data_IF_617603949533
#
_entry.id   IF_617603949533
#
_cell.length_a   1.000
_cell.length_b   1.000
_cell.length_c   1.000
_cell.angle_alpha   90.00
_cell.angle_beta   90.00
_cell.angle_gamma   90.00
#
_symmetry.space_group_name_H-M   'P 1'
#
loop_
_entity.id
_entity.type
_entity.pdbx_description
1 polymer ?
#
# COMPACT_ATOMS: atom_id res chain seq x y z
N UNK A 1 12.63 12.55 -0.55
CA UNK A 1 11.79 13.13 -0.76
C UNK A 1 10.29 12.11 -1.23
N UNK A 2 9.29 11.98 -0.10
CA UNK A 2 7.80 11.28 -0.12
C UNK A 2 7.05 12.11 -0.78
N UNK A 3 6.00 11.73 -2.32
CA UNK A 3 5.42 12.16 -2.74
C UNK A 3 4.07 11.86 -1.74
N UNK A 4 3.36 12.72 -1.59
CA UNK A 4 1.97 12.57 -0.48
C UNK A 4 0.63 12.09 -1.51
N UNK A 5 0.61 12.10 -2.45
CA UNK A 5 0.18 11.92 -3.67
C UNK A 5 0.11 11.31 -4.98
N UNK A 6 -0.56 9.90 -5.58
CA UNK A 6 -0.92 9.72 -6.79
C UNK A 6 -1.75 10.33 -7.42
N UNK A 7 -1.38 11.44 -8.54
CA UNK A 7 -2.09 12.39 -9.19
C UNK A 7 -3.00 11.79 -9.99
N UNK A 8 -2.89 10.20 -10.43
CA UNK A 8 -3.83 9.15 -11.34
C UNK A 8 -3.97 8.24 -10.82
N UNK A 9 -5.22 7.69 -10.49
CA UNK A 9 -5.41 6.50 -10.08
C UNK A 9 -5.20 5.91 -11.53
N UNK A 10 -4.68 4.41 -10.93
CA UNK A 10 -4.28 3.69 -11.95
C UNK A 10 -6.02 2.91 -13.14
N UNK A 11 -5.48 3.36 -14.15
CA UNK A 11 -6.67 2.91 -15.67
C UNK A 11 -7.16 1.40 -14.96
N UNK A 12 -6.41 0.69 -14.41
CA UNK A 12 -6.68 -0.79 -14.13
C UNK A 12 -7.36 -0.64 -12.38
N UNK A 13 -8.42 -0.21 -12.31
CA UNK A 13 -8.61 -0.65 -11.17
C UNK A 13 -9.33 -1.66 -10.95
N UNK A 14 -8.97 -2.77 -10.63
CA UNK A 14 -9.20 -4.43 -10.34
C UNK A 14 -9.57 -4.10 -9.14
N UNK A 15 -10.75 -4.16 -8.58
CA UNK A 15 -11.63 -4.81 -8.14
C UNK A 15 -12.08 -5.84 -8.00
N UNK A 16 -12.59 -6.81 -7.50
CA UNK A 16 -13.11 -7.78 -7.73
C UNK A 16 -14.91 -8.43 -7.35
N UNK A 17 -15.24 -9.04 -8.31
CA UNK A 17 -16.93 -8.24 -7.97
C UNK A 17 -17.42 -8.96 -6.65
N UNK A 18 -16.74 -9.80 -6.21
CA UNK A 18 -16.87 -10.94 -4.46
C UNK A 18 -17.65 -9.65 -3.45
N UNK A 19 -17.61 -9.68 -2.51
CA UNK A 19 -18.00 -9.11 -0.87
C UNK A 19 -16.80 -8.18 -0.71
N UNK A 20 -15.56 -8.70 -0.54
CA UNK A 20 -14.39 -8.43 0.21
C UNK A 20 -13.85 -6.99 -0.89
N UNK A 21 -14.20 -7.41 -2.38
CA UNK A 21 -13.49 -6.72 -3.26
C UNK A 21 -14.66 -4.86 -3.51
N UNK A 22 -15.56 -5.31 -3.06
CA UNK A 22 -16.69 -4.05 -2.89
C UNK A 22 -16.32 -3.56 -1.64
N UNK A 23 -16.30 -4.03 -0.76
CA UNK A 23 -15.75 -3.03 0.98
C UNK A 23 -14.44 -2.53 0.38
N UNK A 24 -13.96 -3.15 -0.09
CA UNK A 24 -12.66 -2.41 -0.47
C UNK A 24 -12.52 -1.09 -1.45
N UNK A 25 -13.55 -1.39 -2.45
CA UNK A 25 -13.78 -0.40 -2.97
C UNK A 25 -14.38 1.37 -2.40
N UNK A 26 -15.29 0.62 -1.57
CA UNK A 26 -16.04 1.35 -1.43
C UNK A 26 -15.01 2.35 -0.01
N UNK A 27 -14.29 1.63 0.89
CA UNK A 27 -13.19 2.35 1.46
C UNK A 27 -12.00 3.14 0.85
N UNK A 28 -11.80 2.66 -0.35
CA UNK A 28 -10.86 3.61 -0.79
C UNK A 28 -11.32 4.89 -1.26
N UNK A 29 -12.92 4.77 -1.92
CA UNK A 29 -13.51 6.04 -2.38
C UNK A 29 -13.84 6.82 -1.36
N UNK A 30 -14.49 6.27 -0.07
CA UNK A 30 -14.01 7.54 0.94
C UNK A 30 -13.01 7.87 1.55
N UNK A 31 -11.85 6.57 1.25
CA UNK A 31 -10.26 7.31 1.86
C UNK A 31 -10.32 8.71 0.70
N UNK A 32 -10.33 8.40 -0.32
CA UNK A 32 -10.22 9.47 -1.84
C UNK A 32 -11.36 11.04 -1.71
N UNK A 33 -12.42 10.85 -0.57
CA UNK A 33 -12.82 12.14 0.01
C UNK A 33 -12.09 12.82 0.89
N UNK A 34 -11.24 12.09 1.62
CA UNK A 34 -10.94 12.20 2.89
C UNK A 34 -9.64 12.38 2.73
N UNK A 35 -8.94 14.24 2.89
CA UNK A 35 -7.50 14.61 2.65
C UNK A 35 -6.96 14.67 3.59
N UNK A 36 -8.02 15.22 5.17
CA UNK A 36 -7.06 15.15 6.29
C UNK A 36 -6.32 14.10 6.56
N UNK A 37 -6.35 13.02 7.24
CA UNK A 37 -5.97 12.07 7.73
C UNK A 37 -4.35 12.09 7.15
N UNK A 38 -4.04 12.57 6.04
CA UNK A 38 -3.11 12.10 5.06
C UNK A 38 -1.59 13.14 5.84
N UNK A 39 -2.00 13.98 6.59
CA UNK A 39 -0.53 14.88 7.17
C UNK A 39 -0.65 14.62 8.68
N UNK A 40 -1.24 13.74 9.11
CA UNK A 40 -1.07 12.77 10.72
C UNK A 40 -0.37 11.88 10.24
N UNK A 41 -0.50 10.91 9.01
CA UNK A 41 -0.34 9.71 8.68
C UNK A 41 1.76 10.22 8.17
N UNK A 42 1.37 11.53 7.54
CA UNK A 42 2.85 12.14 7.00
C UNK A 42 3.72 12.35 8.55
N UNK A 43 2.96 12.44 9.47
CA UNK A 43 3.92 13.45 10.38
C UNK A 43 4.18 12.06 11.32
N UNK A 44 3.49 10.86 11.40
CA UNK A 44 3.89 9.75 12.58
C UNK A 44 4.81 8.91 11.53
N UNK A 45 4.91 8.64 10.48
CA UNK A 45 5.68 7.49 8.93
C UNK A 45 6.90 9.02 8.78
N UNK A 46 7.19 10.35 9.38
CA UNK A 46 8.36 10.63 9.26
C UNK A 46 9.10 10.94 10.97
N UNK A 47 8.02 10.67 11.84
CA UNK A 47 8.70 10.37 12.76
C UNK A 47 9.85 9.39 13.45
N UNK A 48 9.31 8.16 12.83
CA UNK A 48 10.09 7.12 12.72
C UNK A 48 11.35 6.91 11.84
N UNK A 49 12.37 7.50 12.35
CA UNK A 49 13.61 7.39 11.71
C UNK A 49 13.92 6.79 10.21
N UNK A 50 13.23 6.40 9.67
CA UNK A 50 13.62 5.58 8.25
C UNK A 50 14.86 5.81 7.73
N UNK A 51 15.60 4.62 7.84
CA UNK A 51 16.85 4.91 6.95
C UNK A 51 17.06 5.29 5.30
N UNK A 52 17.88 6.04 5.16
CA UNK A 52 17.74 6.18 3.85
C UNK A 52 18.13 5.33 3.18
N UNK A 53 17.42 4.16 2.79
CA UNK A 53 17.84 3.71 1.89
C UNK A 53 17.45 4.54 0.14
N UNK A 54 18.18 5.08 -0.21
CA UNK A 54 18.19 5.48 -1.00
C UNK A 54 17.20 5.48 -2.15
N UNK A 55 16.27 5.48 -2.34
CA UNK A 55 14.96 4.79 -3.26
C UNK A 55 14.07 5.56 -2.86
N UNK A 56 12.84 6.15 -3.90
CA UNK A 56 12.15 6.35 -3.38
C UNK A 56 10.68 5.75 -2.28
N UNK A 57 10.65 6.15 -0.69
CA UNK A 57 9.85 5.37 -0.53
C UNK A 57 8.23 5.27 -0.99
N UNK A 58 7.26 4.63 -0.48
CA UNK A 58 5.77 4.51 -0.76
C UNK A 58 5.62 5.36 -0.62
N UNK A 59 4.35 6.20 -1.15
CA UNK A 59 3.68 7.46 -0.78
C UNK A 59 2.95 6.90 -0.05
N UNK A 60 2.68 8.21 0.93
CA UNK A 60 1.74 8.15 2.37
C UNK A 60 0.53 7.80 2.04
N UNK A 61 0.03 8.31 1.15
CA UNK A 61 -1.39 7.61 0.39
C UNK A 61 -1.19 5.91 0.48
N UNK A 62 -0.51 5.23 0.26
CA UNK A 62 -0.17 3.94 -0.14
C UNK A 62 0.36 3.45 1.25
N UNK A 63 1.13 3.90 2.11
CA UNK A 63 1.33 3.30 3.41
C UNK A 63 -0.38 3.49 4.09
N UNK A 64 -0.86 4.43 4.29
CA UNK A 64 -2.08 4.47 5.06
C UNK A 64 -3.10 2.96 4.29
N UNK A 65 -2.86 3.22 3.20
CA UNK A 65 -4.10 1.75 2.90
C UNK A 65 -3.48 0.79 3.20
N UNK A 66 -1.72 0.59 3.31
CA UNK A 66 -1.49 -0.57 3.38
C UNK A 66 -1.82 -1.10 5.05
N UNK A 67 -1.69 -0.11 6.03
CA UNK A 67 -2.42 -0.09 7.28
C UNK A 67 -3.68 -0.59 7.32
N UNK A 68 -4.30 0.22 6.41
CA UNK A 68 -5.74 -0.33 6.96
C UNK A 68 -6.22 -1.95 6.02
N UNK A 69 -5.46 -1.88 5.07
CA UNK A 69 -5.95 -3.35 4.76
C UNK A 69 -5.08 -4.41 5.48
N UNK A 70 -4.21 -3.94 6.14
CA UNK A 70 -3.60 -4.99 7.15
C UNK A 70 -4.52 -4.95 8.14
N UNK A 71 -4.97 -4.48 9.03
CA UNK A 71 -5.84 -4.08 10.22
C UNK A 71 -7.59 -4.33 10.08
N UNK A 72 -8.09 -4.38 8.65
CA UNK A 72 -9.17 -5.63 8.22
C UNK A 72 -9.40 -6.54 7.86
N UNK A 73 -7.92 -6.78 7.40
CA UNK A 73 -7.99 -8.47 7.32
C UNK A 73 -7.39 -9.12 8.47
N UNK A 74 -6.68 -8.25 9.14
CA UNK A 74 -5.86 -9.00 10.36
C UNK A 74 -4.57 -9.62 9.96
N UNK A 75 -4.00 -9.01 8.84
CA UNK A 75 -2.73 -9.63 8.52
C UNK A 75 -1.06 -9.39 9.07
N UNK A 76 -0.15 -10.42 9.22
CA UNK A 76 1.12 -10.07 9.61
C UNK A 76 1.63 -9.02 8.54
N UNK A 77 2.58 -8.86 8.49
CA UNK A 77 3.11 -8.20 7.58
C UNK A 77 3.80 -8.97 6.27
N UNK A 78 4.11 -10.49 6.42
CA UNK A 78 3.99 -11.62 5.29
C UNK A 78 3.09 -11.89 4.59
N UNK A 79 2.01 -11.63 5.47
CA UNK A 79 0.42 -11.98 4.47
C UNK A 79 0.00 -10.68 3.81
N UNK A 80 0.59 -9.26 4.55
CA UNK A 80 -0.07 -8.38 3.80
C UNK A 80 0.41 -8.05 2.68
N UNK A 81 2.07 -8.56 2.38
CA UNK A 81 2.66 -8.71 1.22
C UNK A 81 2.14 -9.65 -0.02
N UNK A 82 1.62 -11.00 0.80
CA UNK A 82 1.23 -11.96 -0.20
C UNK A 82 -0.27 -11.73 -0.66
N UNK A 83 -0.72 -10.89 0.08
CA UNK A 83 -1.91 -10.17 -0.61
C UNK A 83 -1.66 -9.34 -1.74
N UNK A 84 -0.89 -8.62 -1.37
CA UNK A 84 -0.71 -7.19 -2.25
C UNK A 84 0.15 -8.46 -3.54
N UNK A 85 1.11 -8.74 -3.91
CA UNK A 85 1.64 -10.00 -4.98
C UNK A 85 0.04 -10.75 -5.60
N UNK A 86 -0.40 -11.12 -5.19
CA UNK A 86 -1.72 -11.93 -5.20
C UNK A 86 -2.76 -11.59 -6.07
N UNK A 87 -3.32 -10.60 -5.33
CA UNK A 87 -4.94 -9.54 -5.80
C UNK A 87 -4.43 -8.48 -6.14
N UNK A 88 -5.16 -8.49 -7.36
CA UNK A 88 -5.24 -7.23 -8.46
C UNK A 88 -6.56 -6.25 -7.35
N UNK A 89 -7.06 -7.04 -6.79
CA UNK A 89 -7.99 -5.92 -5.64
C UNK A 89 -7.05 -5.27 -4.08
N UNK A 90 -6.16 -6.29 -3.82
CA UNK A 90 -5.17 -5.68 -2.56
C UNK A 90 -4.42 -4.72 -2.99
N UNK A 91 -3.89 -4.85 -4.44
CA UNK A 91 -2.68 -3.90 -5.19
C UNK A 91 -3.25 -2.59 -5.36
N UNK A 92 -4.82 -2.59 -5.70
CA UNK A 92 -5.28 -1.35 -6.21
C UNK A 92 -5.98 -0.36 -5.20
N UNK A 93 -6.17 -1.08 -4.16
CA UNK A 93 -6.83 -0.33 -2.92
C UNK A 93 -5.16 0.37 -2.79
N UNK A 94 -4.11 -0.90 -1.82
CA UNK A 94 -3.10 0.18 -1.63
C UNK A 94 -2.45 1.47 -2.90
N UNK A 95 -3.29 1.54 -3.39
CA UNK A 95 -2.59 2.93 -4.65
C UNK A 95 -1.04 2.48 -5.25
N UNK A 96 -0.72 0.90 -5.80
CA UNK A 96 0.90 0.75 -5.34
C UNK A 96 1.27 0.94 -7.43
N UNK A 97 2.09 1.39 -7.45
CA UNK A 97 2.46 1.32 -9.21
C UNK A 97 3.01 0.28 -9.22
N UNK A 98 3.23 0.16 -10.92
CA UNK A 98 3.52 -1.13 -11.37
C UNK A 98 5.51 -0.98 -10.64
N UNK A 99 5.67 -0.33 -10.45
CA UNK A 99 7.31 0.10 -10.33
C UNK A 99 7.44 -0.67 -9.02
N UNK A 100 6.15 -1.26 -8.02
CA UNK A 100 6.63 -1.78 -6.86
C UNK A 100 6.33 -3.15 -6.86
N UNK A 101 5.68 -3.78 -7.67
CA UNK A 101 5.65 -5.28 -7.99
C UNK A 101 6.98 -5.64 -8.77
N UNK A 102 7.44 -6.51 -8.06
CA UNK A 102 8.75 -7.25 -8.99
C UNK A 102 8.10 -8.22 -10.26
N UNK A 103 9.32 -8.36 -11.35
CA UNK A 103 9.00 -9.46 -11.85
C UNK A 103 8.67 -10.95 -11.16
N UNK A 104 7.52 -11.60 -11.89
CA UNK A 104 7.42 -13.43 -11.20
C UNK A 104 8.75 -13.99 -10.81
N UNK A 105 9.58 -13.99 -11.33
CA UNK A 105 10.73 -14.49 -10.94
C UNK A 105 11.61 -14.76 -10.18
N UNK A 106 11.37 -13.98 -8.48
CA UNK A 106 11.72 -14.56 -7.60
C UNK A 106 10.70 -14.09 -6.38
N UNK A 107 9.78 -14.66 -6.38
CA UNK A 107 9.09 -14.01 -5.18
C UNK A 107 9.17 -14.50 -3.64
N UNK A 108 9.86 -15.32 -2.92
CA UNK A 108 10.79 -15.36 -2.01
C UNK A 108 11.75 -14.02 -1.42
N UNK A 109 12.65 -14.18 -2.61
CA UNK A 109 13.76 -12.72 -2.25
C UNK A 109 13.00 -11.34 -2.38
N UNK A 110 11.78 -10.83 -3.25
CA UNK A 110 10.88 -10.06 -3.19
C UNK A 110 9.87 -10.06 -2.05
N UNK A 111 9.30 -11.14 -1.60
CA UNK A 111 8.54 -11.47 0.32
C UNK A 111 9.41 -10.35 1.26
N UNK A 112 10.56 -10.93 1.38
CA UNK A 112 11.75 -9.83 2.48
C UNK A 112 11.88 -8.82 2.33
N UNK A 113 12.26 -8.45 0.90
CA UNK A 113 12.29 -6.74 0.82
C UNK A 113 11.36 -6.07 0.78
N UNK A 114 9.93 -6.43 0.60
CA UNK A 114 8.52 -5.68 0.68
C UNK A 114 8.36 -5.90 2.11
N UNK A 115 8.45 -6.70 2.96
CA UNK A 115 7.94 -6.41 4.57
C UNK A 115 8.61 -5.31 5.06
N UNK A 116 10.65 -5.41 4.32
CA UNK A 116 11.16 -4.73 5.08
C UNK A 116 10.77 -2.88 4.76
N UNK A 117 10.57 -3.36 3.37
CA UNK A 117 9.80 -1.45 3.12
C UNK A 117 8.57 -1.15 3.66
N UNK A 118 7.76 -1.79 4.20
CA UNK A 118 6.39 -2.07 4.40
C UNK A 118 6.35 -1.71 6.27
N UNK A 119 7.16 -2.23 6.60
CA UNK A 119 7.86 -2.08 8.11
C UNK A 119 8.48 -1.13 8.17
N UNK A 120 9.26 -1.06 6.74
CA UNK A 120 9.96 0.73 7.09
C UNK A 120 9.45 2.34 6.62
N UNK A 121 8.12 1.56 6.34
CA UNK A 121 7.16 2.42 5.78
C UNK A 121 5.88 2.82 6.92
N UNK A 122 5.46 1.87 7.64
CA UNK A 122 4.63 1.93 8.54
C UNK A 122 4.85 2.06 9.85
#
# INVERSE_FOLDING_TARGET
MREKRTIQASIFEGYAEHEIGRELKAMSDWLDTQLGPLDWVAADVKRRNVEETGRKGLPIESVLRCAILKQYRQLSYEELVFCLMDSASCQTFARLTMAWTPKRATLQHCKARMVKKLIAAC
#
